data_IF_355474168788
#
_entry.id   IF_355474168788
#
_cell.length_a   1.000
_cell.length_b   1.000
_cell.length_c   1.000
_cell.angle_alpha   90.00
_cell.angle_beta   90.00
_cell.angle_gamma   90.00
#
_symmetry.space_group_name_H-M   'P 1'
#
loop_
_entity.id
_entity.type
_entity.pdbx_description
1 polymer ?
#
# COMPACT_ATOMS: atom_id res chain seq x y z
N UNK A 1 -23.34 1.39 25.87
CA UNK A 1 -22.28 0.77 24.25
C UNK A 1 -22.79 1.69 23.08
N UNK A 2 -21.61 2.55 22.88
CA UNK A 2 -22.04 3.35 21.91
C UNK A 2 -22.69 2.82 20.59
N UNK A 3 -24.45 2.85 20.86
CA UNK A 3 -24.99 3.03 19.17
C UNK A 3 -24.78 4.27 18.70
N UNK A 4 -23.61 4.50 18.28
CA UNK A 4 -23.53 5.96 17.28
C UNK A 4 -24.10 4.79 15.72
N UNK A 5 -24.76 6.00 15.42
CA UNK A 5 -25.99 5.61 14.01
C UNK A 5 -24.63 4.60 13.00
N UNK A 6 -25.34 3.57 12.89
CA UNK A 6 -24.09 2.58 12.10
C UNK A 6 -23.66 2.90 10.91
N UNK A 7 -24.80 4.06 9.75
CA UNK A 7 -24.68 4.84 8.27
C UNK A 7 -23.43 5.75 8.93
N UNK A 8 -23.29 6.44 9.85
CA UNK A 8 -22.85 7.55 10.38
C UNK A 8 -21.31 6.58 10.50
N UNK A 9 -21.05 5.62 10.79
CA UNK A 9 -19.57 4.64 10.95
C UNK A 9 -19.49 4.85 9.33
N UNK A 10 -19.87 3.73 8.96
CA UNK A 10 -19.58 3.29 7.48
C UNK A 10 -19.29 5.05 7.07
N UNK A 11 -20.09 6.00 6.99
CA UNK A 11 -19.48 6.81 5.75
C UNK A 11 -18.50 7.60 6.34
N UNK A 12 -18.00 8.03 7.77
CA UNK A 12 -16.77 8.13 8.45
C UNK A 12 -15.29 7.25 7.96
N UNK A 13 -16.23 5.64 7.87
CA UNK A 13 -14.76 4.89 7.46
C UNK A 13 -14.38 5.09 5.77
N UNK A 14 -15.75 5.01 5.27
CA UNK A 14 -15.45 5.42 3.75
C UNK A 14 -14.51 7.11 3.61
N UNK A 15 -15.02 7.75 3.86
CA UNK A 15 -14.66 9.39 3.62
C UNK A 15 -12.74 8.99 4.27
N UNK A 16 -12.35 8.33 5.44
CA UNK A 16 -11.48 8.47 6.34
C UNK A 16 -10.90 7.17 4.84
N UNK A 17 -10.93 6.28 4.34
CA UNK A 17 -9.99 5.51 3.37
C UNK A 17 -10.31 6.51 1.91
N UNK A 18 -10.98 7.59 1.60
CA UNK A 18 -10.74 8.12 0.57
C UNK A 18 -10.01 9.23 0.54
N UNK A 19 -10.08 9.86 1.70
CA UNK A 19 -8.85 11.09 2.19
C UNK A 19 -7.36 10.50 1.94
N UNK A 20 -7.28 9.13 3.00
CA UNK A 20 -5.96 8.07 2.93
C UNK A 20 -5.65 8.12 1.11
N UNK A 21 -6.48 7.57 0.17
CA UNK A 21 -6.10 7.17 -0.60
C UNK A 21 -5.82 8.39 -2.03
N UNK A 22 -6.76 9.48 -1.42
CA UNK A 22 -6.15 10.94 -2.34
C UNK A 22 -4.88 11.50 -1.84
N UNK A 23 -4.57 11.30 -0.43
CA UNK A 23 -3.43 11.96 0.21
C UNK A 23 -2.26 10.55 -0.46
N UNK A 24 -2.59 9.54 -0.32
CA UNK A 24 -1.73 8.51 -1.24
C UNK A 24 -1.08 8.92 -2.27
N UNK A 25 -2.23 9.32 -3.38
CA UNK A 25 -1.42 9.93 -5.02
C UNK A 25 -1.40 11.55 -4.69
N UNK A 26 -1.35 12.43 -3.92
CA UNK A 26 -0.91 13.36 -4.23
C UNK A 26 0.93 13.10 -3.43
N UNK A 27 1.14 12.24 -2.42
CA UNK A 27 2.41 11.94 -2.23
C UNK A 27 3.12 11.63 -3.19
N UNK A 28 2.43 10.18 -3.72
CA UNK A 28 3.28 9.53 -5.03
C UNK A 28 3.93 10.46 -5.95
N UNK A 29 2.71 11.66 -6.40
CA UNK A 29 3.49 12.58 -7.66
C UNK A 29 4.64 13.54 -7.61
N UNK A 30 4.30 13.75 -5.66
CA UNK A 30 5.48 14.75 -5.24
C UNK A 30 7.05 14.13 -5.36
N UNK A 31 7.59 15.47 -5.92
CA UNK A 31 8.87 14.77 -5.89
C UNK A 31 10.01 14.49 -4.93
N UNK A 32 10.88 13.49 -4.76
CA UNK A 32 11.37 13.19 -3.49
C UNK A 32 12.35 13.78 -2.96
N UNK A 33 12.95 14.14 -1.73
CA UNK A 33 13.94 15.17 -1.29
C UNK A 33 15.47 14.05 -2.04
N UNK A 34 15.97 15.41 -2.79
CA UNK A 34 17.53 15.16 -3.09
C UNK A 34 18.40 15.04 -2.32
N UNK A 35 18.78 13.89 -1.64
CA UNK A 35 19.88 13.59 -0.98
C UNK A 35 21.37 13.73 -1.86
N UNK A 36 22.13 13.84 -0.87
CA UNK A 36 23.56 13.94 -1.41
C UNK A 36 24.13 12.58 -0.84
N UNK A 37 24.90 11.58 -2.27
CA UNK A 37 25.09 10.53 -1.64
C UNK A 37 26.89 10.93 -1.19
N UNK A 38 27.60 10.32 -0.04
CA UNK A 38 28.70 10.07 0.15
C UNK A 38 29.37 9.47 -1.41
N UNK A 39 30.71 9.81 -1.06
CA UNK A 39 31.20 8.47 -2.33
C UNK A 39 31.54 7.40 -2.23
N UNK A 40 31.58 6.79 -0.28
CA UNK A 40 31.45 5.34 0.20
C UNK A 40 30.32 4.82 -0.13
N UNK A 41 29.16 5.42 -0.18
CA UNK A 41 27.50 5.25 -1.42
C UNK A 41 27.65 5.01 -2.76
N UNK A 42 28.38 5.61 -3.36
CA UNK A 42 28.85 5.54 -4.66
C UNK A 42 28.61 4.20 -5.37
N UNK A 43 28.98 3.14 -4.69
CA UNK A 43 29.50 1.92 -5.25
C UNK A 43 28.03 0.66 -5.29
N UNK A 44 27.25 0.94 -4.87
CA UNK A 44 25.55 0.60 -4.47
C UNK A 44 25.19 1.11 -6.04
N UNK A 45 25.06 2.13 -6.39
CA UNK A 45 24.66 2.78 -6.96
C UNK A 45 24.87 2.39 -9.08
N UNK A 46 26.38 1.61 -8.69
CA UNK A 46 27.25 1.69 -9.85
C UNK A 46 26.77 0.69 -11.48
N UNK A 47 25.80 -0.04 -10.82
CA UNK A 47 25.17 -0.58 -11.83
C UNK A 47 23.64 0.05 -12.38
N UNK A 48 23.40 -0.41 -13.79
CA UNK A 48 21.72 0.82 -13.80
C UNK A 48 21.03 -0.36 -13.37
N UNK A 49 19.91 -0.03 -12.82
CA UNK A 49 18.53 -0.40 -12.44
C UNK A 49 18.21 -1.31 -13.22
N UNK A 50 18.16 -2.65 -13.49
CA UNK A 50 17.48 -3.48 -14.63
C UNK A 50 15.80 -3.21 -13.94
N UNK A 51 14.79 -3.21 -15.59
CA UNK A 51 13.96 -3.95 -15.43
C UNK A 51 13.10 -4.16 -14.24
N UNK A 52 11.98 -4.34 -13.85
CA UNK A 52 11.40 -5.17 -13.21
C UNK A 52 10.92 -6.14 -13.17
N UNK A 53 11.38 -7.52 -13.07
CA UNK A 53 10.83 -8.59 -13.57
C UNK A 53 9.46 -9.57 -13.69
N UNK A 54 8.71 -8.78 -12.87
CA UNK A 54 7.27 -8.78 -12.49
C UNK A 54 7.13 -7.61 -12.64
N UNK A 55 5.71 -7.36 -13.71
CA UNK A 55 5.06 -6.51 -14.13
C UNK A 55 4.21 -5.91 -12.53
N UNK A 56 3.94 -4.45 -12.71
CA UNK A 56 2.98 -4.53 -11.54
C UNK A 56 2.05 -4.83 -11.67
N UNK A 57 1.54 -4.96 -12.67
CA UNK A 57 0.07 -5.65 -12.77
C UNK A 57 -0.18 -6.83 -11.70
N UNK A 58 1.04 -8.18 -12.10
CA UNK A 58 1.08 -9.06 -11.31
C UNK A 58 1.21 -9.01 -9.85
N UNK A 59 1.58 -8.38 -9.20
CA UNK A 59 1.87 -7.65 -8.43
C UNK A 59 0.54 -7.71 -7.89
N UNK A 60 -0.69 -6.52 -8.16
CA UNK A 60 -1.61 -6.14 -7.47
C UNK A 60 -2.77 -7.57 -7.93
N UNK A 61 -2.77 -8.35 -8.81
CA UNK A 61 -3.20 -9.67 -8.48
C UNK A 61 -3.11 -10.28 -7.45
N UNK A 62 -1.38 -10.51 -7.22
CA UNK A 62 -1.14 -11.92 -6.14
C UNK A 62 -1.58 -10.72 -4.69
N UNK A 63 -1.73 -9.55 -4.78
CA UNK A 63 -1.86 -9.13 -3.46
C UNK A 63 -3.52 -9.16 -3.14
N UNK A 64 -4.34 -9.40 -4.27
CA UNK A 64 -5.89 -9.26 -4.14
C UNK A 64 -6.41 -10.99 -4.09
N UNK A 65 -5.58 -11.45 -4.86
CA UNK A 65 -5.66 -13.17 -4.99
C UNK A 65 -5.41 -13.84 -3.53
N UNK A 66 -4.05 -13.56 -3.38
CA UNK A 66 -3.84 -14.44 -1.54
C UNK A 66 -4.97 -14.09 -0.82
N UNK A 67 -5.62 -12.93 -0.19
CA UNK A 67 -6.45 -12.60 0.88
C UNK A 67 -7.69 -13.09 0.58
N UNK A 68 -8.19 -13.33 -0.48
CA UNK A 68 -9.70 -13.30 -1.36
C UNK A 68 -9.38 -14.98 -1.42
N UNK A 69 -8.47 -15.67 -1.23
CA UNK A 69 -7.99 -17.36 -0.85
C UNK A 69 -8.46 -17.88 0.76
N UNK A 70 -7.66 -16.71 1.38
CA UNK A 70 -7.46 -17.27 2.78
C UNK A 70 -8.89 -17.18 3.35
N UNK A 71 -9.77 -15.70 2.97
CA UNK A 71 -11.24 -15.49 3.10
C UNK A 71 -12.06 -16.75 2.32
N UNK A 72 -11.93 -17.06 1.50
CA UNK A 72 -12.80 -18.23 0.85
C UNK A 72 -12.21 -19.25 1.73
N UNK A 73 -11.14 -19.69 1.68
CA UNK A 73 -10.89 -20.93 2.58
C UNK A 73 -11.36 -20.94 4.15
N UNK A 74 -11.48 -19.99 4.73
CA UNK A 74 -12.51 -19.55 5.98
C UNK A 74 -13.78 -19.57 5.41
N UNK A 75 -14.71 -19.12 4.89
CA UNK A 75 -15.67 -18.80 4.58
C UNK A 75 -16.30 -20.87 4.57
N UNK A 76 -15.46 -21.65 3.63
CA UNK A 76 -16.08 -22.82 3.43
C UNK A 76 -15.18 -23.67 4.81
N UNK A 77 -14.56 -23.62 5.38
CA UNK A 77 -14.42 -24.15 7.00
C UNK A 77 -15.64 -24.47 7.66
N UNK A 78 -15.73 -22.62 8.30
CA UNK A 78 -16.50 -21.96 8.77
C UNK A 78 -18.14 -21.83 8.56
N UNK A 79 -18.42 -22.18 7.62
CA UNK A 79 -20.19 -21.84 6.91
C UNK A 79 -21.11 -22.17 7.10
N UNK A 80 -21.16 -22.96 8.43
CA UNK A 80 -21.97 -23.52 9.47
C UNK A 80 -22.50 -22.23 10.50
N UNK A 81 -21.45 -21.71 10.64
CA UNK A 81 -21.44 -20.63 11.58
C UNK A 81 -22.46 -19.27 11.49
N UNK A 82 -23.37 -18.82 12.12
CA UNK A 82 -24.07 -17.38 11.32
C UNK A 82 -23.48 -16.19 11.29
N UNK A 83 -22.17 -16.55 12.35
CA UNK A 83 -20.88 -15.22 12.70
C UNK A 83 -19.74 -14.95 11.36
N UNK A 84 -20.21 -16.17 10.65
CA UNK A 84 -18.70 -16.00 9.86
C UNK A 84 -18.85 -15.16 8.78
N UNK A 85 -19.97 -14.62 8.38
CA UNK A 85 -20.35 -13.34 7.36
C UNK A 85 -19.87 -12.15 7.70
N UNK A 86 -20.14 -11.85 9.05
CA UNK A 86 -19.47 -10.41 9.95
C UNK A 86 -18.27 -10.82 10.46
N UNK A 87 -17.35 -11.70 10.70
CA UNK A 87 -15.84 -11.91 10.64
C UNK A 87 -15.40 -11.48 9.34
N UNK A 88 -16.12 -12.03 8.61
CA UNK A 88 -15.49 -12.04 7.01
C UNK A 88 -15.78 -10.19 6.08
N UNK A 89 -16.59 -10.10 6.71
CA UNK A 89 -17.41 -8.52 6.46
C UNK A 89 -16.03 -7.16 7.60
N UNK A 90 -15.63 -7.77 8.45
CA UNK A 90 -14.61 -7.16 9.13
C UNK A 90 -13.35 -7.05 9.24
N UNK A 91 -13.27 -8.19 8.67
CA UNK A 91 -11.98 -8.48 7.73
C UNK A 91 -11.43 -7.65 6.73
N UNK A 92 -12.21 -7.69 5.90
CA UNK A 92 -12.18 -7.08 4.42
C UNK A 92 -12.41 -5.29 5.02
N UNK A 93 -13.05 -5.15 6.15
CA UNK A 93 -12.90 -3.70 6.22
C UNK A 93 -11.57 -3.50 6.86
N UNK A 94 -11.32 -4.12 7.43
CA UNK A 94 -9.52 -4.04 7.98
C UNK A 94 -8.35 -3.73 7.18
N UNK A 95 -8.98 -5.23 6.23
CA UNK A 95 -7.47 -5.43 5.11
C UNK A 95 -7.71 -3.68 3.83
N UNK A 96 -8.89 -3.31 3.95
CA UNK A 96 -8.94 -2.15 3.06
C UNK A 96 -8.22 -1.22 3.75
N UNK A 97 -8.77 -0.92 4.71
CA UNK A 97 -7.71 0.09 5.58
C UNK A 97 -6.38 0.27 5.80
N UNK A 98 -5.72 -1.32 5.86
CA UNK A 98 -4.49 -1.59 6.38
C UNK A 98 -3.84 -1.15 4.82
N UNK A 99 -4.33 -1.46 3.32
CA UNK A 99 -3.92 -1.28 2.31
C UNK A 99 -3.70 0.08 1.57
N UNK A 100 -4.68 1.16 2.33
CA UNK A 100 -4.51 2.56 2.33
C UNK A 100 -3.69 3.20 3.58
N UNK A 101 -3.48 2.57 4.82
CA UNK A 101 -1.95 3.20 5.46
C UNK A 101 -0.82 2.61 4.68
N UNK A 102 -0.85 1.25 4.37
CA UNK A 102 0.45 1.03 3.74
C UNK A 102 1.04 1.70 2.66
N UNK A 103 0.10 2.21 1.59
CA UNK A 103 -0.18 3.50 0.68
C UNK A 103 0.92 4.12 1.13
N UNK A 104 -0.11 5.13 2.45
CA UNK A 104 0.59 6.15 2.91
C UNK A 104 1.67 5.78 3.54
N UNK A 105 2.48 5.06 4.26
CA UNK A 105 3.67 5.45 4.96
C UNK A 105 4.82 4.69 3.99
N UNK A 106 4.15 4.07 2.76
CA UNK A 106 5.43 3.56 2.38
C UNK A 106 5.63 4.89 1.13
N UNK A 107 4.45 5.38 0.70
CA UNK A 107 4.92 6.92 -0.49
C UNK A 107 5.71 8.03 0.43
N UNK A 108 5.35 8.29 1.93
CA UNK A 108 5.50 9.25 2.82
C UNK A 108 7.40 9.24 2.71
N UNK A 109 7.83 7.90 3.19
CA UNK A 109 9.02 7.26 3.44
C UNK A 109 9.90 7.26 1.92
N UNK A 110 9.04 7.01 0.84
CA UNK A 110 10.15 7.34 -0.70
C UNK A 110 9.75 8.28 -0.49
N UNK A 111 9.58 9.76 -0.08
CA UNK A 111 9.78 11.10 0.01
C UNK A 111 10.77 11.88 0.80
N UNK A 112 10.33 10.97 1.94
CA UNK A 112 11.49 12.02 3.19
C UNK A 112 12.88 11.35 2.94
N UNK A 113 13.07 9.81 2.80
CA UNK A 113 14.54 9.21 2.42
C UNK A 113 15.19 9.72 0.99
N UNK A 114 14.06 9.95 0.31
CA UNK A 114 14.93 10.63 -1.06
C UNK A 114 14.91 9.16 -1.64
N UNK A 115 14.35 8.71 -2.76
CA UNK A 115 14.49 7.49 -3.87
C UNK A 115 15.90 8.11 -4.45
N UNK A 116 17.19 7.68 -4.27
CA UNK A 116 18.16 7.66 -5.32
C UNK A 116 17.43 7.43 -7.12
N UNK A 117 16.81 8.65 -7.63
CA UNK A 117 16.38 8.17 -9.10
C UNK A 117 18.00 7.96 -9.56
N UNK A 118 18.29 7.02 -10.74
CA UNK A 118 19.72 6.59 -11.57
C UNK A 118 20.10 7.78 -12.11
N UNK A 119 19.37 9.01 -11.86
CA UNK A 119 19.57 10.30 -13.00
C UNK A 119 21.25 10.60 -12.17
N UNK A 120 21.59 10.23 -11.42
CA UNK A 120 23.30 10.90 -11.45
C UNK A 120 24.25 10.14 -12.09
N UNK A 121 23.76 8.94 -12.60
CA UNK A 121 24.97 7.97 -13.95
C UNK A 121 25.16 9.07 -15.10
N UNK A 122 23.96 9.87 -15.55
CA UNK A 122 23.96 10.73 -16.52
C UNK A 122 24.39 11.97 -16.58
N UNK A 123 24.46 12.67 -15.50
CA UNK A 123 25.44 13.80 -15.30
C UNK A 123 26.88 13.46 -14.98
N UNK A 124 27.30 12.82 -15.15
CA UNK A 124 28.48 12.71 -15.42
C UNK A 124 29.43 12.04 -16.39
N UNK A 125 29.01 12.01 -17.26
CA UNK A 125 29.43 11.98 -18.95
C UNK A 125 29.24 13.53 -19.72
#
# INVERSE_FOLDING_TARGET
>A
MITINIWVDYFFAVLLRVGLWALFLELNNLPPVIRHIDEEELWYYRYPSLDSYVPTLYLYFIMILVPAFILFMHYLCSYREERTMADIINCVNGLTLAYCLNGLFSSTMKLTIGRPRWYYSTLHT
#
